data_IF_153301846343
#
_entry.id   IF_153301846343
#
_cell.length_a   1.000
_cell.length_b   1.000
_cell.length_c   1.000
_cell.angle_alpha   90.00
_cell.angle_beta   90.00
_cell.angle_gamma   90.00
#
_symmetry.space_group_name_H-M   'P 1'
#
loop_
_entity.id
_entity.type
_entity.pdbx_description
1 polymer ?
#
# COMPACT_ATOMS: atom_id res chain seq x y z
N UNK A 1 -73.75 10.39 -16.94
CA UNK A 1 -73.39 8.69 -16.85
C UNK A 1 -72.48 8.52 -17.50
N UNK A 2 -71.03 8.15 -17.02
CA UNK A 2 -70.06 7.28 -17.43
C UNK A 2 -68.92 7.11 -16.69
N UNK A 3 -68.84 6.79 -15.58
CA UNK A 3 -67.95 6.63 -14.39
C UNK A 3 -66.18 6.01 -14.74
N UNK A 4 -65.06 5.77 -15.49
CA UNK A 4 -64.17 4.87 -15.79
C UNK A 4 -63.58 5.06 -14.48
N UNK A 5 -63.02 3.87 -14.15
CA UNK A 5 -62.30 3.62 -12.86
C UNK A 5 -60.77 4.18 -12.52
N UNK A 6 -60.37 4.60 -11.07
CA UNK A 6 -59.12 4.34 -10.88
C UNK A 6 -58.31 3.50 -10.27
N UNK A 7 -58.46 2.41 -11.33
CA UNK A 7 -57.73 1.26 -10.44
C UNK A 7 -56.18 1.04 -11.48
N UNK A 8 -55.93 1.54 -12.17
CA UNK A 8 -54.41 0.78 -13.05
C UNK A 8 -53.77 1.80 -12.82
N UNK A 9 -53.53 2.86 -12.10
CA UNK A 9 -52.15 3.67 -11.89
C UNK A 9 -51.41 3.07 -10.33
N UNK A 10 -51.49 2.02 -9.64
CA UNK A 10 -51.03 1.55 -8.69
C UNK A 10 -49.72 0.52 -8.89
N UNK A 11 -50.09 -0.46 -9.67
CA UNK A 11 -49.65 -1.58 -10.11
C UNK A 11 -47.95 -1.28 -10.69
N UNK A 12 -47.64 -0.39 -11.61
CA UNK A 12 -46.65 -0.35 -12.51
C UNK A 12 -46.02 0.29 -11.49
N UNK A 13 -45.60 0.75 -10.59
CA UNK A 13 -45.17 1.15 -8.84
C UNK A 13 -44.30 0.65 -8.23
N UNK A 14 -44.62 -0.87 -8.55
CA UNK A 14 -44.32 -2.01 -8.11
C UNK A 14 -43.16 -2.87 -9.18
N UNK A 15 -43.05 -2.83 -10.25
CA UNK A 15 -42.69 -3.43 -11.02
C UNK A 15 -40.92 -2.43 -11.09
N UNK A 16 -40.65 -1.79 -11.03
CA UNK A 16 -39.63 -0.97 -11.42
C UNK A 16 -38.68 -0.27 -10.36
N UNK A 17 -39.52 -1.18 -9.45
CA UNK A 17 -38.51 -0.99 -8.00
C UNK A 17 -37.40 -2.88 -7.98
N UNK A 18 -37.87 -3.80 -8.59
CA UNK A 18 -37.13 -5.01 -8.25
C UNK A 18 -36.08 -5.01 -9.19
N UNK A 19 -36.05 -4.18 -10.47
CA UNK A 19 -35.08 -4.24 -11.57
C UNK A 19 -33.60 -3.27 -10.76
N UNK A 20 -33.87 -2.07 -10.45
CA UNK A 20 -32.96 -1.18 -9.51
C UNK A 20 -32.44 -1.79 -8.68
N UNK A 21 -33.09 -2.24 -7.22
CA UNK A 21 -32.32 -3.43 -6.73
C UNK A 21 -31.49 -4.54 -6.69
N UNK A 22 -32.56 -5.37 -8.12
CA UNK A 22 -31.67 -6.76 -8.72
C UNK A 22 -30.11 -5.88 -9.00
N UNK A 23 -29.82 -4.90 -9.82
CA UNK A 23 -28.87 -3.81 -10.55
C UNK A 23 -27.87 -3.64 -9.29
N UNK A 24 -28.62 -3.50 -8.22
CA UNK A 24 -27.63 -2.28 -7.15
C UNK A 24 -26.85 -3.90 -6.34
N UNK A 25 -27.93 -5.27 -6.27
CA UNK A 25 -27.35 -6.12 -5.43
C UNK A 25 -25.96 -6.58 -6.44
N UNK A 26 -26.73 -6.66 -7.27
CA UNK A 26 -25.19 -7.43 -8.75
C UNK A 26 -23.85 -6.23 -8.37
N UNK A 27 -23.76 -5.40 -8.15
CA UNK A 27 -22.82 -4.47 -8.45
C UNK A 27 -22.29 -4.14 -6.83
N UNK A 28 -23.00 -4.51 -5.93
CA UNK A 28 -22.51 -4.70 -4.80
C UNK A 28 -21.74 -6.26 -4.34
N UNK A 29 -22.38 -7.64 -5.12
CA UNK A 29 -21.87 -8.70 -4.86
C UNK A 29 -20.26 -8.32 -5.85
N UNK A 30 -20.36 -7.74 -6.83
CA UNK A 30 -19.24 -7.74 -8.02
C UNK A 30 -18.19 -7.07 -7.31
N UNK A 31 -18.36 -6.18 -6.46
CA UNK A 31 -17.64 -5.13 -5.54
C UNK A 31 -16.98 -5.90 -4.62
N UNK A 32 -17.73 -6.52 -4.21
CA UNK A 32 -17.51 -7.65 -2.65
C UNK A 32 -16.42 -8.56 -3.14
N UNK A 33 -16.61 -9.47 -4.86
CA UNK A 33 -16.22 -10.45 -5.02
C UNK A 33 -14.49 -9.77 -5.28
N UNK A 34 -14.33 -8.07 -6.30
CA UNK A 34 -13.07 -7.50 -6.15
C UNK A 34 -11.97 -7.26 -5.02
N UNK A 35 -12.99 -6.83 -4.11
CA UNK A 35 -12.06 -6.80 -3.13
C UNK A 35 -11.52 -7.87 -2.34
N UNK A 36 -11.91 -8.31 -2.74
CA UNK A 36 -11.43 -10.18 -1.78
C UNK A 36 -10.02 -10.43 -2.51
N UNK A 37 -9.63 -10.19 -3.67
CA UNK A 37 -8.35 -10.45 -4.16
C UNK A 37 -7.15 -9.83 -3.05
N UNK A 38 -7.06 -9.27 -2.89
CA UNK A 38 -5.81 -8.31 -2.40
C UNK A 38 -5.28 -8.75 -0.43
N UNK A 39 -7.03 -9.01 0.29
CA UNK A 39 -6.31 -9.84 1.39
C UNK A 39 -5.58 -11.21 1.26
N UNK A 40 -5.72 -11.60 0.67
CA UNK A 40 -5.43 -13.11 0.38
C UNK A 40 -3.81 -13.11 -0.43
N UNK A 41 -3.53 -11.97 -1.56
CA UNK A 41 -1.74 -11.88 -1.67
C UNK A 41 -1.26 -11.41 -0.25
N UNK A 42 -2.07 -10.47 0.16
CA UNK A 42 -1.65 -9.84 1.58
C UNK A 42 -1.06 -10.81 2.28
N UNK A 43 -2.36 -12.04 3.27
CA UNK A 43 -1.50 -12.89 3.97
C UNK A 43 -0.73 -13.95 3.51
N UNK A 44 -0.73 -14.12 2.36
CA UNK A 44 0.59 -14.93 2.04
C UNK A 44 2.06 -14.62 1.98
N UNK A 45 1.67 -12.87 1.22
CA UNK A 45 3.35 -12.29 2.09
C UNK A 45 3.42 -12.05 3.66
N UNK A 46 2.58 -11.94 4.12
CA UNK A 46 2.75 -12.15 5.79
C UNK A 46 3.12 -13.25 5.82
N UNK A 47 2.54 -14.67 5.56
CA UNK A 47 2.92 -15.95 5.86
C UNK A 47 4.69 -16.13 5.59
N UNK A 48 5.03 -15.54 4.27
CA UNK A 48 6.35 -16.14 3.52
C UNK A 48 7.18 -15.12 4.72
N UNK A 49 7.41 -13.90 4.99
CA UNK A 49 7.66 -13.12 5.77
C UNK A 49 8.00 -13.62 7.34
N UNK A 50 7.01 -14.33 7.61
CA UNK A 50 7.02 -15.10 9.01
C UNK A 50 8.17 -16.61 8.72
N UNK A 51 7.71 -16.76 7.92
CA UNK A 51 8.24 -17.83 7.67
C UNK A 51 10.03 -18.03 7.68
N UNK A 52 10.02 -16.58 6.60
CA UNK A 52 11.26 -16.36 6.74
C UNK A 52 12.25 -16.23 7.98
N UNK A 53 11.15 -15.15 8.49
CA UNK A 53 12.29 -14.42 10.27
C UNK A 53 11.97 -16.24 10.99
N UNK A 54 11.50 -17.09 11.07
CA UNK A 54 11.36 -17.92 11.83
C UNK A 54 12.89 -18.78 11.41
N UNK A 55 13.05 -19.04 9.74
CA UNK A 55 14.02 -19.69 9.53
C UNK A 55 15.52 -18.94 9.64
N UNK A 56 15.27 -17.60 9.74
CA UNK A 56 16.17 -16.76 9.99
C UNK A 56 17.05 -16.68 11.69
N UNK A 57 15.80 -16.47 12.63
CA UNK A 57 15.91 -16.68 13.91
C UNK A 57 16.55 -18.65 13.84
N UNK A 58 15.66 -19.50 13.10
CA UNK A 58 16.90 -20.64 13.46
C UNK A 58 18.29 -20.82 12.98
N UNK A 59 18.09 -20.23 12.20
CA UNK A 59 19.78 -20.62 11.24
C UNK A 59 20.83 -19.43 12.41
N UNK A 60 20.15 -18.10 13.68
CA UNK A 60 20.85 -17.49 13.87
C UNK A 60 21.69 -18.42 15.22
N UNK A 61 20.90 -19.50 15.72
CA UNK A 61 20.68 -20.24 16.74
C UNK A 61 21.72 -21.24 16.53
N UNK A 62 21.75 -21.77 15.31
CA UNK A 62 22.26 -22.03 14.86
C UNK A 62 24.27 -21.95 14.47
N UNK A 63 24.24 -20.76 14.38
CA UNK A 63 25.31 -20.26 14.04
C UNK A 63 25.92 -20.00 15.54
N UNK A 64 25.11 -19.53 16.42
CA UNK A 64 25.54 -19.12 18.38
C UNK A 64 25.34 -19.95 18.93
N UNK A 65 24.87 -21.20 18.51
CA UNK A 65 25.72 -22.86 18.98
C UNK A 65 26.74 -23.13 18.12
N UNK A 66 27.05 -22.97 17.52
CA UNK A 66 28.07 -23.15 16.35
C UNK A 66 30.21 -22.27 16.98
N UNK A 67 29.49 -21.37 17.03
CA UNK A 67 30.88 -20.14 18.11
C UNK A 67 30.01 -19.56 18.96
N UNK A 68 30.33 -20.36 20.23
CA UNK A 68 29.59 -19.88 21.59
C UNK A 68 30.55 -18.87 22.31
N UNK A 69 32.01 -18.61 22.22
CA UNK A 69 32.56 -17.73 22.59
C UNK A 69 32.63 -16.69 21.73
N UNK A 70 32.08 -15.34 22.16
CA UNK A 70 31.97 -14.37 21.60
C UNK A 70 32.84 -13.24 21.29
N UNK A 71 34.16 -13.75 21.90
CA UNK A 71 35.45 -13.19 22.08
C UNK A 71 36.38 -13.84 20.86
N UNK A 72 35.95 -14.83 20.21
CA UNK A 72 36.67 -15.86 19.40
C UNK A 72 36.15 -15.91 18.23
N UNK A 73 36.84 -15.86 17.14
CA UNK A 73 36.34 -16.79 15.92
C UNK A 73 35.43 -15.69 15.10
N UNK A 74 35.70 -14.04 15.39
CA UNK A 74 34.90 -13.46 14.74
C UNK A 74 34.23 -13.27 13.23
N UNK A 75 35.40 -12.78 12.58
CA UNK A 75 35.28 -13.45 11.06
C UNK A 75 33.78 -14.66 10.85
N UNK A 76 34.40 -16.12 11.65
CA UNK A 76 33.70 -16.82 10.89
C UNK A 76 32.27 -17.08 11.25
N UNK A 77 32.15 -16.46 12.65
CA UNK A 77 30.81 -16.22 13.15
C UNK A 77 30.15 -14.99 12.44
N UNK A 78 30.64 -13.84 12.05
CA UNK A 78 30.12 -12.94 11.47
C UNK A 78 29.45 -13.82 9.70
N UNK A 79 30.49 -14.62 9.60
CA UNK A 79 29.91 -14.86 7.99
C UNK A 79 29.12 -16.26 8.11
N UNK A 80 29.04 -16.71 9.37
CA UNK A 80 27.19 -17.51 9.79
C UNK A 80 26.52 -16.62 9.94
N UNK A 81 26.67 -16.03 10.18
CA UNK A 81 25.41 -15.14 10.88
C UNK A 81 24.85 -14.24 9.95
N UNK A 82 25.79 -13.50 9.30
CA UNK A 82 25.45 -12.62 7.07
C UNK A 82 24.72 -13.71 6.29
N UNK A 83 24.75 -15.12 6.81
CA UNK A 83 24.09 -16.10 5.94
C UNK A 83 22.98 -16.25 6.15
N UNK A 84 23.22 -16.61 7.61
CA UNK A 84 21.43 -16.99 8.17
C UNK A 84 20.20 -15.40 7.92
N UNK A 85 21.07 -14.53 8.06
CA UNK A 85 20.22 -13.37 7.75
C UNK A 85 19.89 -13.06 6.29
N UNK A 86 20.58 -13.32 5.43
CA UNK A 86 20.52 -13.40 3.77
C UNK A 86 19.37 -13.41 3.56
N UNK A 87 18.70 -14.48 3.94
CA UNK A 87 17.33 -15.19 4.26
C UNK A 87 16.35 -13.83 3.55
N UNK A 88 16.56 -13.04 4.90
CA UNK A 88 15.62 -11.56 5.04
C UNK A 88 16.11 -10.76 4.25
N UNK A 89 17.08 -10.63 3.27
CA UNK A 89 17.52 -9.87 2.37
C UNK A 89 16.49 -9.51 1.05
N UNK A 90 15.40 -10.43 0.38
CA UNK A 90 14.16 -10.29 -0.34
C UNK A 90 12.99 -9.21 0.43
N UNK A 91 13.07 -9.45 1.79
CA UNK A 91 11.99 -8.80 1.93
C UNK A 91 12.35 -7.44 2.71
N UNK A 92 13.60 -6.82 3.12
CA UNK A 92 13.79 -5.54 3.14
C UNK A 92 13.75 -4.63 2.26
N UNK A 93 13.50 -3.10 2.60
CA UNK A 93 12.84 -1.83 1.72
C UNK A 93 13.90 -1.46 0.90
N UNK A 94 14.94 -1.97 1.51
CA UNK A 94 17.22 -1.44 1.12
C UNK A 94 17.52 -2.21 1.02
N UNK A 95 17.22 -3.77 -0.14
CA UNK A 95 18.76 -4.42 -0.08
C UNK A 95 19.95 -4.24 0.11
N UNK A 96 20.29 -3.08 -0.67
CA UNK A 96 21.70 -2.25 -0.63
C UNK A 96 22.26 -1.94 0.68
N UNK A 97 21.26 -1.69 1.48
CA UNK A 97 21.67 -0.99 2.84
C UNK A 97 21.64 -1.94 3.32
N UNK A 98 21.19 -3.28 3.49
CA UNK A 98 21.24 -4.31 4.05
C UNK A 98 23.06 -5.25 3.79
N UNK A 99 22.87 -4.72 2.78
CA UNK A 99 24.57 -5.26 1.83
C UNK A 99 25.79 -4.93 2.57
N UNK A 100 25.77 -3.22 1.96
CA UNK A 100 26.13 -2.57 3.43
C UNK A 100 26.61 -2.34 4.20
N UNK A 101 25.83 -2.87 5.08
CA UNK A 101 25.44 -2.73 7.11
C UNK A 101 26.62 -4.40 6.83
N UNK A 102 26.28 -5.05 6.42
CA UNK A 102 26.77 -6.32 6.83
C UNK A 102 28.29 -6.75 6.30
N UNK A 103 28.66 -6.30 4.94
CA UNK A 103 30.03 -5.70 4.81
C UNK A 103 30.75 -4.93 5.53
N UNK A 104 30.25 -3.91 6.01
CA UNK A 104 30.88 -2.91 7.51
C UNK A 104 31.16 -4.33 8.64
N UNK A 105 30.36 -4.65 9.23
CA UNK A 105 30.57 -5.78 10.22
C UNK A 105 31.27 -6.97 10.04
N UNK A 106 32.03 -7.27 8.69
CA UNK A 106 32.93 -8.29 8.41
C UNK A 106 34.12 -7.52 8.40
N UNK A 107 34.47 -6.11 7.60
CA UNK A 107 35.56 -5.54 8.30
C UNK A 107 35.86 -5.03 9.57
N UNK A 108 34.91 -4.91 10.14
CA UNK A 108 34.96 -4.52 11.21
C UNK A 108 35.51 -6.19 12.28
N UNK A 109 34.71 -7.03 12.10
CA UNK A 109 34.92 -8.64 12.31
C UNK A 109 36.49 -8.72 12.15
N UNK A 110 37.11 -8.51 10.95
CA UNK A 110 38.55 -9.31 10.13
C UNK A 110 39.71 -7.99 11.22
N UNK A 111 39.26 -6.50 11.74
CA UNK A 111 40.27 -5.73 12.77
C UNK A 111 40.07 -6.46 13.91
N UNK A 112 39.10 -6.54 14.48
CA UNK A 112 38.95 -7.14 15.84
C UNK A 112 39.46 -8.32 15.70
N UNK A 113 39.55 -9.22 14.90
CA UNK A 113 40.21 -10.79 14.98
C UNK A 113 41.84 -10.46 14.85
N UNK A 114 42.54 -8.98 13.83
CA UNK A 114 43.50 -8.51 13.83
C UNK A 114 43.94 -8.18 14.92
N UNK A 115 42.79 -7.52 15.98
CA UNK A 115 43.23 -6.96 17.43
C UNK A 115 43.73 -5.72 17.14
N UNK A 116 43.31 -4.95 15.85
CA UNK A 116 43.14 -3.73 15.60
C UNK A 116 42.86 -2.82 16.12
N UNK A 117 41.41 -2.99 16.89
CA UNK A 117 40.64 -2.36 17.41
C UNK A 117 39.84 -3.51 18.56
N UNK A 118 39.69 -3.03 19.82
CA UNK A 118 38.76 -3.38 20.81
C UNK A 118 37.38 -3.92 20.39
N UNK A 119 36.85 -4.13 21.31
CA UNK A 119 35.29 -4.61 21.63
C UNK A 119 34.21 -3.42 21.50
N UNK A 120 35.05 -2.80 22.49
CA UNK A 120 33.82 -1.18 22.77
C UNK A 120 34.51 -0.59 21.69
N UNK A 121 35.21 -0.50 20.68
CA UNK A 121 35.35 0.54 19.52
C UNK A 121 34.76 -0.43 18.09
N UNK A 122 34.91 -1.52 18.51
CA UNK A 122 33.28 -2.39 17.24
C UNK A 122 32.10 -2.00 17.58
N UNK A 123 31.74 -1.89 19.06
CA UNK A 123 30.30 -1.56 18.91
C UNK A 123 29.87 -0.55 18.63
N UNK A 124 30.99 0.58 18.75
CA UNK A 124 30.66 1.97 18.67
C UNK A 124 30.51 2.30 17.02
N UNK A 125 31.77 1.81 16.41
CA UNK A 125 31.60 1.49 14.87
C UNK A 125 30.31 1.09 13.91
N UNK A 126 29.77 -0.40 14.81
CA UNK A 126 28.45 -0.80 14.11
C UNK A 126 27.61 0.19 14.62
N UNK A 127 27.34 0.88 15.95
CA UNK A 127 26.38 1.66 16.06
C UNK A 127 26.58 3.28 15.29
N UNK A 128 27.71 3.31 14.70
CA UNK A 128 27.67 4.96 13.98
C UNK A 128 27.21 4.15 12.87
N UNK A 129 27.75 2.81 12.16
CA UNK A 129 27.24 2.42 11.01
C UNK A 129 25.64 2.30 11.09
N UNK A 130 24.96 1.54 11.90
CA UNK A 130 23.70 1.58 11.91
C UNK A 130 22.57 2.65 11.88
N UNK A 131 23.05 3.58 12.63
CA UNK A 131 22.57 5.07 12.69
C UNK A 131 22.47 6.30 11.23
N UNK A 132 24.35 5.95 10.52
CA UNK A 132 24.20 6.06 8.86
C UNK A 132 22.93 5.57 8.43
N UNK A 133 23.28 4.47 8.42
CA UNK A 133 22.20 3.11 7.78
C UNK A 133 20.45 3.56 7.74
N UNK A 134 20.53 3.95 9.44
CA UNK A 134 18.71 4.35 9.88
C UNK A 134 18.60 5.68 8.67
N UNK A 135 19.63 6.74 9.12
CA UNK A 135 19.18 8.07 8.84
C UNK A 135 19.06 7.81 7.10
N UNK A 136 19.79 7.03 6.03
CA UNK A 136 19.81 7.10 4.82
C UNK A 136 18.48 6.14 4.15
N UNK A 137 17.87 5.12 5.14
CA UNK A 137 16.61 4.59 4.68
C UNK A 137 15.44 5.51 5.24
N UNK A 138 15.60 6.18 6.38
CA UNK A 138 14.59 7.50 6.63
C UNK A 138 14.66 8.44 5.40
N UNK A 139 15.53 9.10 4.66
CA UNK A 139 15.67 10.14 3.83
C UNK A 139 14.93 9.29 2.68
N UNK A 140 15.30 8.13 1.93
CA UNK A 140 14.70 7.35 1.17
C UNK A 140 13.20 7.28 0.91
N UNK A 141 12.83 6.96 2.42
CA UNK A 141 11.34 6.72 2.64
C UNK A 141 10.55 8.09 2.89
N UNK A 142 10.92 9.38 3.55
CA UNK A 142 10.46 10.43 2.88
C UNK A 142 10.42 10.60 1.81
N UNK A 143 11.37 10.67 0.45
CA UNK A 143 11.49 10.69 -1.00
C UNK A 143 10.32 10.42 -0.97
N UNK A 144 9.97 8.38 -0.99
CA UNK A 144 9.25 7.98 -1.65
C UNK A 144 7.91 8.83 -1.75
N UNK A 145 7.74 8.56 -0.11
CA UNK A 145 6.27 9.48 0.28
C UNK A 145 6.16 10.38 -0.26
N UNK A 146 6.82 11.69 -0.56
CA UNK A 146 6.40 13.18 -1.36
C UNK A 146 6.41 12.42 -2.62
N UNK A 147 7.03 11.61 -3.37
CA UNK A 147 6.94 11.13 -4.86
C UNK A 147 5.03 10.76 -4.80
N UNK A 148 4.98 9.95 -4.65
CA UNK A 148 3.70 9.20 -3.64
C UNK A 148 2.98 10.63 -3.60
N UNK A 149 2.88 10.99 -2.84
CA UNK A 149 1.83 12.14 -2.86
C UNK A 149 1.98 13.32 -3.84
N UNK A 150 2.62 13.24 -4.85
CA UNK A 150 2.64 13.72 -6.04
C UNK A 150 1.86 12.97 -6.80
N UNK A 151 1.85 12.09 -7.44
CA UNK A 151 1.13 11.30 -7.84
C UNK A 151 0.02 11.14 -7.68
N UNK A 152 -0.48 11.13 -6.61
CA UNK A 152 -1.98 11.30 -5.77
C UNK A 152 -2.90 12.22 -5.93
N UNK A 153 -1.82 13.54 -5.87
CA UNK A 153 -2.41 14.98 -6.11
C UNK A 153 -2.50 14.92 -7.84
N UNK A 154 -1.44 14.51 -8.64
CA UNK A 154 -1.62 14.97 -10.45
C UNK A 154 -3.18 13.84 -10.68
N UNK A 155 -3.02 12.89 -10.32
CA UNK A 155 -3.90 11.84 -10.31
C UNK A 155 -5.81 12.35 -9.80
N UNK A 156 -5.61 13.01 -8.61
CA UNK A 156 -6.78 13.64 -7.99
C UNK A 156 -7.22 14.86 -9.41
N UNK A 157 -6.18 15.80 -9.53
CA UNK A 157 -6.14 17.02 -10.62
C UNK A 157 -6.86 15.88 -12.17
N UNK A 158 -6.21 15.58 -12.45
CA UNK A 158 -6.72 14.68 -13.75
C UNK A 158 -8.37 14.39 -14.05
N UNK A 159 -8.45 13.48 -12.16
CA UNK A 159 -9.94 13.01 -12.14
C UNK A 159 -10.75 13.98 -12.28
N UNK A 160 -10.78 15.11 -11.27
CA UNK A 160 -11.38 16.58 -11.23
C UNK A 160 -11.60 17.34 -12.35
N UNK A 161 -10.72 17.03 -13.21
CA UNK A 161 -10.71 18.09 -14.92
C UNK A 161 -11.66 17.16 -15.42
N UNK A 162 -11.24 15.58 -15.49
CA UNK A 162 -12.42 15.13 -16.48
C UNK A 162 -13.84 15.02 -16.00
N UNK A 163 -14.16 15.10 -14.41
CA UNK A 163 -15.41 15.37 -14.08
C UNK A 163 -15.85 16.44 -14.50
N UNK A 164 -15.20 17.79 -14.06
CA UNK A 164 -15.87 19.11 -14.71
C UNK A 164 -15.84 18.70 -16.26
N UNK A 165 -15.61 18.35 -17.65
CA UNK A 165 -15.62 18.28 -18.56
C UNK A 165 -17.01 17.23 -18.40
N UNK A 166 -16.91 15.97 -18.12
CA UNK A 166 -18.81 15.65 -18.11
C UNK A 166 -19.62 16.42 -17.75
N UNK A 167 -19.49 17.37 -16.58
CA UNK A 167 -20.79 17.79 -15.91
C UNK A 167 -20.80 19.41 -17.13
N UNK A 168 -19.57 19.98 -17.84
CA UNK A 168 -19.94 20.65 -18.98
C UNK A 168 -20.65 20.28 -20.27
N UNK A 169 -20.38 19.31 -20.32
CA UNK A 169 -21.14 18.62 -21.49
C UNK A 169 -22.68 18.36 -21.29
N UNK A 170 -23.03 17.74 -19.88
CA UNK A 170 -24.27 17.56 -19.58
C UNK A 170 -25.21 18.78 -19.53
N UNK A 171 -24.37 19.81 -18.85
CA UNK A 171 -25.01 21.26 -19.19
C UNK A 171 -25.35 21.92 -20.08
N UNK A 172 -24.38 21.68 -21.60
CA UNK A 172 -24.96 21.75 -23.10
C UNK A 172 -25.73 21.49 -23.49
N UNK A 173 -26.10 19.69 -23.23
CA UNK A 173 -27.36 19.24 -23.55
C UNK A 173 -28.87 18.95 -22.59
N UNK A 174 -28.58 19.74 -21.82
CA UNK A 174 -29.75 19.94 -20.65
C UNK A 174 -30.91 20.87 -21.69
N UNK A 175 -32.17 20.68 -21.70
CA UNK A 175 -32.72 20.98 -22.09
C UNK A 175 -33.48 22.53 -21.40
N UNK A 176 -33.34 23.58 -21.81
CA UNK A 176 -33.85 25.32 -21.82
C UNK A 176 -35.23 25.11 -21.53
N UNK A 177 -35.51 25.06 -19.94
CA UNK A 177 -36.37 25.31 -19.06
C UNK A 177 -36.94 26.42 -19.57
N UNK A 178 -37.89 26.23 -20.85
CA UNK A 178 -38.58 27.10 -20.86
C UNK A 178 -40.12 27.23 -20.05
N UNK A 179 -39.76 28.69 -19.30
CA UNK A 179 -40.51 29.17 -18.02
C UNK A 179 -42.03 29.43 -18.74
N UNK A 180 -42.97 29.00 -18.38
CA UNK A 180 -44.35 29.99 -18.91
C UNK A 180 -44.94 30.41 -17.43
N UNK A 181 -44.73 32.01 -17.93
CA UNK A 181 -46.06 31.98 -17.17
C UNK A 181 -47.30 33.03 -17.10
N UNK A 182 -48.16 32.37 -16.85
CA UNK A 182 -49.73 32.77 -16.59
C UNK A 182 -50.54 33.78 -15.96
N UNK A 183 -50.33 35.05 -17.13
CA UNK A 183 -51.25 36.05 -16.21
C UNK A 183 -52.45 36.26 -16.96
N UNK A 184 -53.55 35.85 -16.02
CA UNK A 184 -55.30 36.09 -16.83
C UNK A 184 -54.87 34.69 -17.80
N UNK A 185 -55.96 35.39 -18.70
CA UNK A 185 -55.85 34.50 -20.17
C UNK A 185 -54.70 34.04 -20.72
N UNK A 186 -53.82 35.01 -20.83
CA UNK A 186 -52.29 35.00 -21.81
C UNK A 186 -51.51 34.10 -20.92
N UNK A 187 -50.73 33.20 -21.80
CA UNK A 187 -49.56 32.52 -21.15
C UNK A 187 -48.54 33.30 -22.48
N UNK A 188 -47.42 33.42 -21.68
CA UNK A 188 -46.27 33.84 -22.90
C UNK A 188 -44.86 33.10 -21.35
N UNK A 189 -44.29 32.27 -22.63
CA UNK A 189 -42.88 31.57 -22.37
C UNK A 189 -42.05 32.35 -23.01
N UNK A 190 -40.67 31.97 -21.67
CA UNK A 190 -39.32 32.80 -22.43
C UNK A 190 -38.32 31.57 -21.82
#
# INVERSE_FOLDING_TARGET
>A
MLALAPRLRNDLRRDLGGLGVMRVFAVVLLGLLLCSCGLVVQQQHREQMAAATAAKDQATATCRAQFPDENKDFVARNKCLYEAAKIMRPYVPYPDLFDKSWATVAVIAEELDAKKITRAQADLQIAQTNSEIMSEAQRRELGNRSVVAQESAAAAQESAAAAAQSQATAAWMAPRSVTCNRMGNTTTCF
#
